data_IF_264952000284
#
_entry.id   IF_264952000284
#
_cell.length_a   1.000
_cell.length_b   1.000
_cell.length_c   1.000
_cell.angle_alpha   90.00
_cell.angle_beta   90.00
_cell.angle_gamma   90.00
#
_symmetry.space_group_name_H-M   'P 1'
#
loop_
_entity.id
_entity.type
_entity.pdbx_description
1 polymer ?
#
# COMPACT_ATOMS: atom_id res chain seq x y z
N UNK A 1 28.09 -14.28 -5.91
CA UNK A 1 27.19 -15.18 -4.83
C UNK A 1 28.18 -14.01 -3.55
N UNK A 2 26.46 -13.49 -3.51
CA UNK A 2 26.78 -12.59 -1.24
C UNK A 2 26.78 -13.11 -0.63
N UNK A 3 27.72 -13.56 0.27
CA UNK A 3 27.72 -13.65 1.05
C UNK A 3 26.76 -13.38 2.15
N UNK A 4 26.03 -13.83 3.17
CA UNK A 4 24.92 -12.98 3.68
C UNK A 4 24.97 -13.51 5.36
N UNK A 5 25.40 -12.12 6.16
CA UNK A 5 25.68 -12.84 7.68
C UNK A 5 24.09 -12.12 8.45
N UNK A 6 24.10 -12.90 9.38
CA UNK A 6 22.74 -12.16 10.34
C UNK A 6 23.66 -12.54 11.58
N UNK A 7 23.50 -11.23 12.35
CA UNK A 7 23.62 -11.01 13.68
C UNK A 7 22.64 -10.92 14.44
N UNK A 8 21.93 -11.71 15.32
CA UNK A 8 21.00 -11.56 16.56
C UNK A 8 21.39 -11.27 17.80
N UNK A 9 20.76 -10.46 18.53
CA UNK A 9 20.68 -10.01 20.03
C UNK A 9 19.52 -10.84 20.65
N UNK A 10 19.60 -11.20 21.51
CA UNK A 10 18.06 -11.62 22.61
C UNK A 10 18.20 -10.51 23.71
N UNK A 11 17.10 -9.76 23.79
CA UNK A 11 16.84 -8.68 24.65
C UNK A 11 15.72 -8.96 25.60
N UNK A 12 16.19 -8.38 27.20
CA UNK A 12 14.33 -8.62 28.00
C UNK A 12 13.54 -8.20 27.59
N UNK A 13 12.12 -8.66 28.01
CA UNK A 13 10.84 -7.92 27.39
C UNK A 13 10.75 -6.65 28.17
N UNK A 14 11.24 -6.14 28.91
CA UNK A 14 11.27 -4.57 29.87
C UNK A 14 11.74 -3.83 29.02
N UNK A 15 12.41 -4.05 28.17
CA UNK A 15 12.87 -2.93 26.99
C UNK A 15 11.71 -2.21 26.34
N UNK A 16 11.71 -0.92 26.92
CA UNK A 16 10.56 0.04 25.89
C UNK A 16 10.93 0.27 24.73
N UNK A 17 9.84 0.67 23.95
CA UNK A 17 10.42 0.49 22.07
C UNK A 17 11.74 1.54 21.62
N UNK A 18 11.47 3.26 23.18
CA UNK A 18 13.11 3.43 22.41
C UNK A 18 14.33 3.10 22.76
N UNK A 19 14.37 2.34 23.33
CA UNK A 19 15.08 1.55 23.64
C UNK A 19 15.76 0.75 23.28
N UNK A 20 14.84 -0.13 22.23
CA UNK A 20 15.15 -0.88 21.12
C UNK A 20 15.27 -0.32 19.84
N UNK A 21 14.88 0.67 19.82
CA UNK A 21 15.11 1.89 18.22
C UNK A 21 16.52 1.78 18.71
N UNK A 22 17.01 2.23 19.40
CA UNK A 22 18.72 2.69 20.32
C UNK A 22 19.55 1.16 19.35
N UNK A 23 19.43 0.33 19.93
CA UNK A 23 19.66 -0.83 19.52
C UNK A 23 19.74 -1.10 17.92
N UNK A 24 18.93 -0.43 17.27
CA UNK A 24 18.86 -0.95 15.27
C UNK A 24 19.34 0.14 14.85
N UNK A 25 18.99 1.18 15.64
CA UNK A 25 20.07 2.76 14.81
C UNK A 25 21.87 1.97 15.00
N UNK A 26 22.24 1.37 16.03
CA UNK A 26 23.76 0.55 16.16
C UNK A 26 23.78 0.07 14.83
N UNK A 27 22.79 -1.15 14.50
CA UNK A 27 23.03 -1.95 13.19
C UNK A 27 22.68 -1.40 11.82
N UNK A 28 21.71 -0.51 12.21
CA UNK A 28 21.29 0.51 10.62
C UNK A 28 22.26 1.12 10.45
N UNK A 29 22.72 2.48 11.23
CA UNK A 29 23.52 3.43 10.59
C UNK A 29 25.06 3.56 11.12
N UNK A 30 25.28 2.76 12.00
CA UNK A 30 26.88 2.53 12.80
C UNK A 30 27.51 1.67 12.02
N UNK A 31 26.83 0.67 12.18
CA UNK A 31 27.27 -0.49 11.50
C UNK A 31 26.79 -0.79 9.77
N UNK A 32 26.52 -0.24 8.80
CA UNK A 32 25.61 -0.02 8.06
C UNK A 32 25.17 -1.41 7.80
N UNK A 33 23.88 -2.03 8.32
CA UNK A 33 23.67 -3.28 8.09
C UNK A 33 22.18 -3.27 7.01
N UNK A 34 22.87 -4.01 6.37
CA UNK A 34 21.36 -4.19 4.92
C UNK A 34 19.89 -4.18 5.45
N UNK A 35 19.66 -4.90 6.53
CA UNK A 35 18.58 -4.69 6.45
C UNK A 35 18.60 -4.66 8.54
N UNK A 36 17.78 -4.20 9.47
CA UNK A 36 17.28 -4.60 10.69
C UNK A 36 16.05 -5.28 11.02
N UNK A 37 15.81 -5.55 12.32
CA UNK A 37 14.68 -6.20 12.22
C UNK A 37 14.14 -6.34 14.02
N UNK A 38 13.09 -5.92 14.82
CA UNK A 38 12.84 -6.39 16.12
C UNK A 38 11.55 -7.91 15.50
N UNK A 39 11.58 -8.68 16.64
CA UNK A 39 10.85 -9.81 16.96
C UNK A 39 10.77 -9.83 18.49
N UNK A 40 9.23 -10.36 18.89
CA UNK A 40 8.96 -11.13 19.89
C UNK A 40 9.25 -12.63 19.71
N UNK A 41 10.24 -13.22 20.34
CA UNK A 41 10.11 -14.84 20.57
C UNK A 41 9.01 -15.12 21.50
N UNK A 42 9.19 -16.66 21.27
CA UNK A 42 8.06 -17.78 21.87
C UNK A 42 8.14 -17.17 23.42
N UNK A 43 8.97 -16.86 24.34
CA UNK A 43 9.28 -16.63 25.20
C UNK A 43 8.87 -15.15 25.90
N UNK A 44 8.56 -14.42 24.90
CA UNK A 44 8.33 -12.75 24.71
C UNK A 44 9.72 -11.83 24.87
N UNK A 45 10.75 -12.48 24.62
CA UNK A 45 11.71 -11.56 24.81
C UNK A 45 11.64 -11.21 23.55
N UNK A 46 12.86 -9.93 23.29
CA UNK A 46 13.13 -9.03 22.40
C UNK A 46 14.30 -9.76 21.49
N UNK A 47 14.28 -9.72 20.39
CA UNK A 47 15.05 -10.26 19.32
C UNK A 47 15.07 -9.33 18.28
N UNK A 48 16.54 -8.81 18.07
CA UNK A 48 16.89 -7.63 17.35
C UNK A 48 17.74 -8.61 16.18
N UNK A 49 17.53 -8.39 14.89
CA UNK A 49 18.33 -9.28 13.92
C UNK A 49 18.69 -8.22 12.84
N UNK A 50 20.05 -8.79 12.34
CA UNK A 50 20.23 -7.37 11.62
C UNK A 50 21.24 -8.37 10.53
N UNK A 51 21.04 -7.55 9.09
CA UNK A 51 21.48 -8.75 7.87
C UNK A 51 22.68 -7.83 7.55
N UNK A 52 23.95 -8.14 7.32
CA UNK A 52 25.21 -7.89 6.26
C UNK A 52 25.68 -8.65 4.98
N UNK A 53 25.80 -7.67 4.38
CA UNK A 53 25.82 -8.57 3.09
C UNK A 53 27.58 -8.59 3.24
N UNK A 54 28.84 -7.92 4.04
CA UNK A 54 29.69 -8.87 3.92
C UNK A 54 29.69 -9.11 5.53
N UNK A 55 30.73 -10.09 5.80
CA UNK A 55 31.42 -10.75 7.17
C UNK A 55 30.98 -9.19 8.30
N UNK A 56 30.52 -9.36 9.18
CA UNK A 56 30.70 -8.36 10.49
C UNK A 56 31.88 -8.07 10.92
N UNK A 57 32.39 -7.07 11.69
CA UNK A 57 33.37 -6.65 12.86
C UNK A 57 32.52 -6.88 13.65
N UNK A 58 33.14 -8.12 14.87
CA UNK A 58 32.63 -8.30 15.73
C UNK A 58 32.76 -7.55 17.01
N UNK A 59 34.32 -6.80 16.94
CA UNK A 59 35.07 -5.54 17.86
C UNK A 59 34.11 -5.17 17.64
N UNK A 60 33.57 -4.34 16.47
CA UNK A 60 33.09 -2.94 16.35
C UNK A 60 31.47 -2.94 16.85
N UNK A 61 30.90 -4.29 16.52
CA UNK A 61 29.50 -4.68 17.15
C UNK A 61 29.86 -4.62 18.89
N UNK A 62 30.93 -5.32 19.48
CA UNK A 62 30.61 -5.72 20.63
C UNK A 62 30.84 -3.90 21.68
N UNK A 63 32.18 -3.51 20.94
CA UNK A 63 32.13 -1.71 21.56
C UNK A 63 31.07 -0.97 21.43
N UNK A 64 30.32 -1.28 19.99
CA UNK A 64 29.27 -0.16 20.12
C UNK A 64 27.75 -0.59 21.19
N UNK A 65 27.54 -1.68 20.41
CA UNK A 65 26.34 -2.08 21.74
C UNK A 65 26.67 -1.84 23.39
N UNK A 66 28.33 -2.16 23.83
CA UNK A 66 28.43 -1.88 25.23
C UNK A 66 27.48 -0.63 25.82
N UNK A 67 28.29 0.49 24.65
CA UNK A 67 27.63 1.76 24.60
C UNK A 67 25.99 1.59 25.00
N UNK A 68 25.73 1.19 24.51
CA UNK A 68 24.16 1.10 23.95
C UNK A 68 23.34 0.01 25.69
N UNK A 69 23.52 -0.75 25.98
CA UNK A 69 23.94 -1.67 26.90
C UNK A 69 24.22 -0.61 28.40
N UNK A 70 25.04 0.19 28.31
CA UNK A 70 25.52 0.99 29.28
C UNK A 70 24.71 2.10 29.78
N UNK A 71 24.21 2.72 28.56
CA UNK A 71 22.61 3.62 28.34
C UNK A 71 21.48 3.33 28.64
N UNK A 72 21.18 1.77 28.67
CA UNK A 72 19.91 1.83 28.69
C UNK A 72 19.56 0.77 30.12
N UNK A 73 20.69 0.83 31.04
CA UNK A 73 21.14 0.55 32.59
C UNK A 73 20.79 -1.28 32.23
N UNK A 74 20.89 -1.77 30.73
CA UNK A 74 20.54 -3.19 30.43
C UNK A 74 21.94 -3.89 30.72
N UNK A 75 22.11 -5.24 30.99
CA UNK A 75 23.80 -6.03 31.72
C UNK A 75 23.41 -6.36 29.66
N UNK A 76 25.02 -6.53 29.53
CA UNK A 76 25.49 -6.74 28.26
C UNK A 76 25.16 -8.39 27.99
N UNK A 77 24.61 -8.62 27.00
CA UNK A 77 24.11 -9.98 26.07
C UNK A 77 24.94 -10.45 25.39
N UNK A 78 25.20 -11.38 25.22
CA UNK A 78 26.02 -12.17 23.24
C UNK A 78 25.32 -11.85 22.43
N UNK A 79 26.25 -11.59 21.83
CA UNK A 79 25.41 -11.46 19.79
C UNK A 79 25.92 -12.81 19.78
N UNK A 80 24.66 -13.06 18.74
CA UNK A 80 25.19 -14.50 17.83
C UNK A 80 25.12 -14.19 16.45
N UNK A 81 26.66 -14.48 15.75
CA UNK A 81 26.63 -14.08 14.26
C UNK A 81 26.90 -15.19 14.05
N UNK A 82 26.26 -15.51 12.32
CA UNK A 82 25.45 -16.63 11.91
C UNK A 82 26.07 -16.23 10.35
N UNK A 83 26.89 -16.59 9.51
CA UNK A 83 26.80 -16.92 8.10
C UNK A 83 25.47 -17.51 7.49
N UNK A 84 24.80 -17.21 7.17
CA UNK A 84 24.01 -17.81 6.27
C UNK A 84 24.11 -18.59 5.32
N UNK A 85 24.45 -19.63 5.62
CA UNK A 85 24.46 -20.69 4.43
C UNK A 85 23.86 -20.21 3.10
N UNK A 86 23.89 -20.67 1.72
CA UNK A 86 23.40 -20.57 0.84
C UNK A 86 22.19 -21.31 0.68
N UNK A 87 21.06 -20.88 1.51
CA UNK A 87 19.76 -20.85 1.82
C UNK A 87 18.93 -21.20 0.38
N UNK A 88 18.53 -22.08 -0.18
CA UNK A 88 17.61 -21.39 -1.21
C UNK A 88 16.40 -20.12 -0.47
N UNK A 89 16.61 -19.23 -0.76
CA UNK A 89 15.52 -17.92 -0.69
C UNK A 89 14.67 -18.06 -1.63
N UNK A 90 15.04 -18.47 -2.72
CA UNK A 90 14.08 -18.64 -4.17
C UNK A 90 12.72 -19.81 -3.67
N UNK A 91 13.39 -21.08 -2.53
CA UNK A 91 12.84 -22.22 -1.93
C UNK A 91 11.50 -21.38 -1.12
N UNK A 92 12.38 -20.71 0.08
CA UNK A 92 12.08 -20.35 1.09
C UNK A 92 10.91 -19.34 0.94
N UNK A 93 11.28 -17.89 -0.06
CA UNK A 93 9.91 -17.27 -0.60
C UNK A 93 8.99 -18.35 -1.39
N UNK A 94 9.02 -19.43 -2.55
CA UNK A 94 8.18 -20.41 -2.79
C UNK A 94 7.26 -20.68 -2.08
N UNK A 95 7.81 -21.11 -0.41
CA UNK A 95 6.52 -22.12 0.53
C UNK A 95 6.16 -20.72 0.87
N UNK A 96 6.80 -19.43 0.90
CA UNK A 96 6.09 -18.59 1.77
C UNK A 96 5.17 -17.72 1.00
N UNK A 97 4.90 -18.08 -0.48
CA UNK A 97 4.01 -17.42 -0.87
C UNK A 97 3.41 -18.58 -2.24
N UNK A 98 2.16 -18.84 -1.40
CA UNK A 98 1.15 -19.98 -1.64
C UNK A 98 0.11 -18.96 -2.90
N UNK A 99 -0.19 -19.98 -3.69
CA UNK A 99 -1.48 -19.16 -4.41
C UNK A 99 -2.44 -19.25 -3.98
N UNK A 100 -3.20 -17.92 -3.95
CA UNK A 100 -4.54 -17.44 -3.43
C UNK A 100 -5.19 -16.90 -4.13
N UNK A 101 -6.53 -17.38 -3.75
CA UNK A 101 -7.79 -17.18 -4.20
C UNK A 101 -8.82 -16.16 -3.50
N UNK A 102 -8.48 -14.91 -4.25
CA UNK A 102 -9.44 -13.58 -3.81
C UNK A 102 -10.63 -13.48 -4.77
N UNK A 103 -12.01 -13.61 -4.72
CA UNK A 103 -13.16 -13.25 -5.14
C UNK A 103 -12.33 -14.11 -6.69
N UNK A 104 -12.70 -13.70 -7.58
CA UNK A 104 -11.84 -14.07 -8.97
C UNK A 104 -10.67 -13.99 -9.27
N UNK A 105 -9.99 -13.44 -8.58
CA UNK A 105 -8.76 -13.31 -8.82
C UNK A 105 -7.76 -14.56 -7.98
N UNK A 106 -7.27 -14.92 -8.79
CA UNK A 106 -5.93 -15.91 -8.80
C UNK A 106 -4.64 -15.40 -8.87
N UNK A 107 -3.63 -14.99 -7.20
CA UNK A 107 -2.51 -14.93 -7.03
C UNK A 107 -1.47 -15.50 -6.96
N UNK A 108 -0.80 -15.94 -7.92
CA UNK A 108 0.33 -16.57 -7.63
C UNK A 108 1.57 -15.85 -7.84
N UNK A 109 2.70 -16.36 -7.48
CA UNK A 109 4.09 -16.38 -7.95
C UNK A 109 4.60 -17.20 -8.86
N UNK A 110 5.58 -16.93 -9.76
CA UNK A 110 5.86 -17.74 -10.74
C UNK A 110 6.79 -18.87 -10.58
N UNK A 111 6.48 -19.53 -9.37
CA UNK A 111 7.05 -20.81 -9.36
C UNK A 111 5.79 -22.14 -9.12
N UNK A 112 4.81 -21.36 -9.04
CA UNK A 112 3.05 -21.97 -8.80
C UNK A 112 3.04 -22.68 -10.34
N UNK A 113 3.13 -24.16 -10.22
CA UNK A 113 3.11 -24.81 -11.33
C UNK A 113 1.05 -25.22 -11.76
N UNK A 114 0.51 -25.08 -10.46
CA UNK A 114 -0.76 -25.57 -10.16
C UNK A 114 -1.53 -24.37 -11.51
N UNK A 115 -2.40 -24.71 -12.83
CA UNK A 115 -3.11 -24.20 -13.28
C UNK A 115 -3.93 -23.22 -12.89
N UNK A 116 -4.59 -22.65 -13.03
CA UNK A 116 -5.54 -21.39 -12.56
C UNK A 116 -6.52 -21.77 -12.15
N UNK A 117 -7.54 -21.77 -11.66
CA UNK A 117 -8.97 -21.88 -11.50
C UNK A 117 -9.81 -21.68 -12.61
N UNK A 118 -10.68 -22.63 -12.80
CA UNK A 118 -11.93 -22.15 -14.22
C UNK A 118 -12.49 -20.56 -13.86
N UNK A 119 -12.22 -19.82 -15.14
CA UNK A 119 -13.13 -18.65 -14.95
C UNK A 119 -12.65 -17.67 -13.64
N UNK A 120 -11.22 -18.04 -13.33
CA UNK A 120 -10.36 -16.66 -12.37
C UNK A 120 -9.88 -15.93 -13.15
N UNK A 121 -9.43 -14.54 -12.61
CA UNK A 121 -8.75 -13.79 -13.33
C UNK A 121 -6.74 -14.27 -12.33
N UNK A 122 -6.22 -14.58 -13.70
CA UNK A 122 -4.56 -15.32 -12.96
C UNK A 122 -3.79 -14.03 -12.67
N UNK A 123 -3.05 -14.02 -11.57
CA UNK A 123 -2.45 -12.46 -11.69
C UNK A 123 -1.11 -13.03 -11.26
N UNK A 124 0.14 -13.14 -11.95
CA UNK A 124 1.54 -13.38 -11.22
C UNK A 124 1.83 -12.21 -10.84
N UNK A 125 2.66 -12.30 -10.10
CA UNK A 125 3.45 -11.74 -9.05
C UNK A 125 5.10 -12.15 -8.50
N UNK A 126 5.70 -11.72 -8.70
CA UNK A 126 7.05 -11.65 -8.27
C UNK A 126 6.94 -10.57 -6.96
N UNK A 127 7.36 -10.78 -5.92
CA UNK A 127 7.61 -9.88 -4.85
C UNK A 127 8.58 -9.54 -3.86
N UNK A 128 10.14 -10.32 -5.35
CA UNK A 128 11.07 -9.63 -4.52
C UNK A 128 11.69 -9.26 -3.84
N UNK A 129 11.92 -7.39 -3.84
CA UNK A 129 12.13 -6.37 -2.75
C UNK A 129 10.95 -5.99 -2.36
N UNK A 130 9.84 -5.92 -3.35
CA UNK A 130 9.07 -4.66 -2.96
C UNK A 130 7.62 -5.21 -2.17
N UNK A 131 7.04 -4.47 -1.31
CA UNK A 131 5.69 -5.08 -0.47
C UNK A 131 4.77 -5.02 -1.51
N UNK A 132 3.70 -6.34 -1.35
CA UNK A 132 2.75 -6.45 -1.76
C UNK A 132 2.66 -7.50 -2.46
N UNK A 133 3.11 -8.88 -1.60
CA UNK A 133 2.71 -10.17 -2.14
C UNK A 133 1.53 -10.46 -2.01
N UNK A 134 0.56 -9.87 -2.09
CA UNK A 134 -0.83 -10.44 -2.06
C UNK A 134 -1.19 -11.04 -0.61
N UNK A 135 -0.64 -10.92 -0.44
CA UNK A 135 -0.94 -12.34 1.26
C UNK A 135 -1.44 -11.43 2.47
N UNK A 136 -1.05 -10.16 2.78
CA UNK A 136 -1.41 -8.88 3.00
C UNK A 136 -3.38 -8.56 3.24
N UNK A 137 -4.36 -8.43 4.18
CA UNK A 137 -5.46 -8.53 4.65
C UNK A 137 -5.83 -7.39 4.00
N UNK A 138 -4.90 -5.94 3.64
CA UNK A 138 -4.92 -5.03 3.19
C UNK A 138 -5.34 -5.04 1.70
N UNK A 139 -4.67 -5.72 0.99
CA UNK A 139 -4.64 -6.25 -0.13
C UNK A 139 -5.80 -6.81 -0.98
N UNK A 140 -6.43 -7.65 -0.09
CA UNK A 140 -7.60 -8.89 -0.27
C UNK A 140 -8.31 -7.65 0.07
N UNK A 141 -8.56 -6.79 0.79
CA UNK A 141 -9.67 -5.61 0.97
C UNK A 141 -9.84 -5.21 -0.13
N UNK A 142 -9.03 -4.90 -0.80
CA UNK A 142 -8.77 -3.92 -2.04
C UNK A 142 -9.20 -4.64 -3.44
N UNK A 143 -8.53 -6.00 -3.23
CA UNK A 143 -9.14 -6.79 -4.24
C UNK A 143 -11.00 -7.17 -4.08
N UNK A 144 -11.17 -7.39 -3.15
CA UNK A 144 -12.51 -7.63 -3.03
C UNK A 144 -13.87 -6.24 -3.53
N UNK A 145 -13.16 -4.93 -3.01
CA UNK A 145 -13.38 -4.03 -3.53
C UNK A 145 -13.62 -3.94 -5.05
N UNK A 146 -12.19 -3.95 -5.55
CA UNK A 146 -12.46 -3.67 -7.23
C UNK A 146 -12.78 -5.23 -7.91
N UNK A 147 -13.09 -6.27 -7.33
CA UNK A 147 -14.45 -7.21 -8.06
C UNK A 147 -15.60 -6.39 -7.99
N UNK A 148 -16.04 -6.17 -6.99
CA UNK A 148 -17.18 -5.37 -6.71
C UNK A 148 -17.77 -4.35 -7.44
N UNK A 149 -16.91 -3.52 -8.15
CA UNK A 149 -17.24 -2.45 -8.84
C UNK A 149 -16.69 -3.19 -10.13
N UNK A 150 -15.91 -3.58 -10.89
CA UNK A 150 -16.24 -4.21 -11.81
C UNK A 150 -16.73 -5.26 -12.46
N UNK A 151 -17.65 -5.95 -11.17
CA UNK A 151 -18.45 -6.90 -11.81
C UNK A 151 -19.90 -5.84 -12.47
N UNK A 152 -20.07 -5.02 -11.75
CA UNK A 152 -20.96 -3.61 -12.14
C UNK A 152 -21.43 -3.46 -14.02
N UNK A 153 -20.22 -3.75 -14.93
CA UNK A 153 -20.20 -3.90 -16.26
C UNK A 153 -20.45 -2.07 -16.40
N UNK A 154 -20.30 -1.01 -15.81
CA UNK A 154 -20.05 -0.21 -16.29
C UNK A 154 -18.92 0.45 -16.90
N UNK A 155 -18.31 0.13 -16.61
CA UNK A 155 -16.53 0.30 -16.66
C UNK A 155 -15.89 -0.65 -17.53
N UNK A 156 -16.29 -0.17 -19.01
CA UNK A 156 -15.67 -1.04 -19.62
C UNK A 156 -13.88 -0.50 -19.91
N UNK A 157 -13.61 0.33 -20.25
CA UNK A 157 -12.68 1.04 -20.36
C UNK A 157 -12.12 2.13 -19.71
N UNK A 158 -11.72 1.59 -17.92
CA UNK A 158 -11.95 2.53 -17.30
C UNK A 158 -10.44 3.45 -17.09
N UNK A 159 -10.23 4.41 -16.96
CA UNK A 159 -8.98 4.93 -16.69
C UNK A 159 -8.21 4.77 -15.03
N UNK A 160 -7.27 3.89 -14.58
CA UNK A 160 -6.89 3.71 -13.02
C UNK A 160 -6.06 4.30 -12.84
N UNK A 161 -5.70 4.57 -11.77
CA UNK A 161 -4.70 5.06 -10.73
C UNK A 161 -4.07 4.21 -9.44
N UNK A 162 -3.00 3.26 -9.80
CA UNK A 162 -2.70 2.90 -8.12
C UNK A 162 -1.58 3.99 -7.80
N UNK A 163 -1.61 4.23 -6.54
CA UNK A 163 -0.72 5.05 -5.99
C UNK A 163 -0.07 4.42 -4.86
N UNK A 164 1.41 4.59 -4.77
CA UNK A 164 2.39 3.21 -3.63
C UNK A 164 1.76 2.02 -4.14
N UNK A 165 1.70 1.89 -5.65
CA UNK A 165 1.39 0.56 -6.18
C UNK A 165 2.59 -0.53 -5.92
N UNK A 166 3.60 -0.48 -5.13
CA UNK A 166 4.39 -1.64 -5.05
C UNK A 166 5.12 -2.54 -5.82
N UNK A 167 4.48 -3.61 -5.76
CA UNK A 167 4.76 -4.69 -6.91
C UNK A 167 3.45 -4.75 -8.00
N UNK A 168 3.11 -3.70 -8.12
CA UNK A 168 1.53 -3.66 -8.67
C UNK A 168 0.35 -4.69 -8.60
N UNK A 169 0.75 -5.16 -7.92
CA UNK A 169 -0.64 -6.12 -7.79
C UNK A 169 -2.07 -5.66 -8.17
N UNK A 170 -2.85 -4.70 -7.50
CA UNK A 170 -4.22 -4.25 -7.63
C UNK A 170 -4.30 -3.75 -9.03
N UNK A 171 -3.15 -3.05 -9.54
CA UNK A 171 -2.79 -2.45 -11.11
C UNK A 171 -3.45 -3.41 -12.13
N UNK A 172 -2.41 -4.49 -11.96
CA UNK A 172 -2.59 -5.98 -12.34
C UNK A 172 -4.03 -6.52 -12.35
N UNK A 173 -4.62 -6.99 -11.34
CA UNK A 173 -5.55 -6.97 -10.88
C UNK A 173 -6.58 -6.22 -11.90
N UNK A 174 -6.51 -5.01 -11.82
CA UNK A 174 -7.81 -4.05 -12.57
C UNK A 174 -7.50 -4.55 -13.89
N UNK A 175 -6.41 -4.33 -14.61
CA UNK A 175 -5.97 -4.56 -16.39
C UNK A 175 -6.50 -6.48 -16.07
N UNK A 176 -6.47 -7.37 -15.51
CA UNK A 176 -6.45 -8.67 -16.25
C UNK A 176 -8.19 -8.53 -15.85
N UNK A 177 -8.63 -8.24 -14.97
CA UNK A 177 -10.26 -8.22 -14.41
C UNK A 177 -11.24 -7.10 -16.01
N UNK A 178 -9.90 -6.51 -16.60
CA UNK A 178 -10.87 -5.26 -17.53
C UNK A 178 -9.65 -5.04 -18.70
N UNK A 179 -10.06 -5.97 -20.26
CA UNK A 179 -8.86 -6.07 -20.68
C UNK A 179 -9.07 -4.25 -21.56
N UNK A 180 -10.13 -3.81 -21.63
CA UNK A 180 -9.79 -2.19 -22.19
C UNK A 180 -9.36 -1.89 -20.75
N UNK A 181 -9.16 -1.62 -19.95
CA UNK A 181 -8.48 -0.60 -18.72
C UNK A 181 -7.09 -0.36 -19.30
N UNK A 182 -7.21 0.99 -18.62
CA UNK A 182 -5.45 1.71 -18.93
C UNK A 182 -5.33 2.09 -17.02
N UNK A 183 -3.97 1.97 -16.90
CA UNK A 183 -3.44 2.15 -15.48
C UNK A 183 -2.29 3.07 -15.62
N UNK A 184 -2.39 3.76 -14.48
CA UNK A 184 -0.96 4.69 -13.80
C UNK A 184 -0.36 4.13 -13.12
N UNK A 185 0.23 3.39 -12.88
CA UNK A 185 0.96 3.06 -11.32
C UNK A 185 2.02 3.88 -10.75
N UNK A 186 2.30 4.20 -9.58
CA UNK A 186 3.03 5.14 -9.19
C UNK A 186 3.74 4.68 -8.04
N UNK A 187 4.63 5.14 -7.72
CA UNK A 187 5.70 4.67 -6.26
C UNK A 187 6.59 5.57 -6.52
N UNK A 188 7.24 6.27 -4.93
CA UNK A 188 8.05 6.68 -4.83
C UNK A 188 9.67 5.92 -4.60
N UNK A 189 9.53 4.79 -4.93
CA UNK A 189 10.10 4.14 -4.80
C UNK A 189 10.89 3.40 -5.98
N UNK A 190 11.52 3.73 -6.62
CA UNK A 190 12.04 3.29 -8.06
C UNK A 190 12.84 1.66 -8.15
N UNK A 191 12.38 1.15 -6.76
CA UNK A 191 12.40 -0.53 -6.90
C UNK A 191 11.63 -0.88 -7.39
N UNK A 192 10.45 -0.38 -6.60
CA UNK A 192 9.00 -0.57 -6.64
C UNK A 192 8.58 -0.07 -7.85
N UNK A 193 8.72 0.92 -8.83
CA UNK A 193 7.98 1.27 -9.80
C UNK A 193 8.91 -0.01 -11.25
N UNK A 194 10.29 -0.38 -10.67
CA UNK A 194 11.32 -1.07 -11.81
C UNK A 194 9.98 -3.12 -11.49
N UNK A 195 9.84 -3.21 -10.20
CA UNK A 195 8.87 -4.34 -10.19
C UNK A 195 7.74 -4.25 -10.70
N UNK A 196 6.86 -3.17 -10.77
CA UNK A 196 5.86 -3.30 -11.41
C UNK A 196 5.50 -3.33 -13.03
N UNK A 197 7.10 -2.41 -13.66
CA UNK A 197 7.03 -2.74 -14.85
C UNK A 197 7.69 -4.02 -15.52
N UNK A 198 8.27 -4.91 -13.95
CA UNK A 198 8.45 -6.39 -14.89
C UNK A 198 7.51 -7.31 -14.46
N UNK A 199 6.53 -6.99 -13.19
CA UNK A 199 5.38 -8.02 -13.24
C UNK A 199 4.11 -7.32 -14.41
N UNK A 200 4.58 -6.27 -15.02
CA UNK A 200 3.42 -6.22 -16.30
C UNK A 200 3.78 -6.54 -17.63
N UNK A 201 5.07 -7.06 -17.53
CA UNK A 201 5.43 -7.90 -18.69
C UNK A 201 5.14 -9.76 -18.56
N UNK A 202 5.51 -10.01 -17.13
CA UNK A 202 4.85 -11.63 -16.96
C UNK A 202 3.67 -11.78 -16.73
N UNK A 203 2.65 -10.75 -16.64
CA UNK A 203 1.33 -10.80 -17.18
C UNK A 203 0.75 -10.51 -18.46
N UNK A 204 1.73 -10.61 -19.46
CA UNK A 204 1.85 -10.03 -20.53
C UNK A 204 0.53 -9.16 -20.87
N UNK A 205 0.56 -7.56 -20.22
CA UNK A 205 0.09 -6.62 -20.02
C UNK A 205 0.83 -5.45 -20.98
N UNK A 206 -0.07 -5.46 -21.95
CA UNK A 206 0.59 -4.35 -23.22
C UNK A 206 1.45 -3.13 -22.41
N UNK A 207 2.10 -2.45 -23.14
CA UNK A 207 2.71 -1.51 -22.60
C UNK A 207 2.15 -0.44 -22.57
N UNK A 208 0.95 0.44 -23.56
CA UNK A 208 -0.08 1.35 -23.54
C UNK A 208 -0.70 1.33 -22.62
N UNK A 209 -0.74 0.04 -22.04
CA UNK A 209 -1.78 -0.29 -21.14
C UNK A 209 -1.80 -0.50 -19.40
N UNK A 210 -0.24 -0.37 -19.19
CA UNK A 210 0.35 0.00 -17.74
C UNK A 210 1.35 0.77 -17.93
N UNK A 211 1.47 1.91 -17.24
CA UNK A 211 2.94 2.79 -17.08
C UNK A 211 3.37 3.05 -15.70
N UNK A 212 4.17 2.41 -15.20
CA UNK A 212 4.87 2.51 -14.13
C UNK A 212 5.65 3.65 -13.90
N UNK A 213 5.48 4.56 -13.02
CA UNK A 213 6.24 5.87 -13.44
C UNK A 213 6.54 6.20 -11.77
N UNK A 214 7.95 6.24 -11.37
CA UNK A 214 8.86 7.08 -9.92
C UNK A 214 7.99 8.55 -9.41
N UNK A 215 7.00 8.60 -8.44
CA UNK A 215 6.45 9.69 -8.24
C UNK A 215 6.09 9.95 -6.93
N UNK A 216 6.19 11.36 -6.53
CA UNK A 216 5.77 11.39 -5.32
C UNK A 216 4.64 11.88 -4.82
N UNK A 217 3.41 11.23 -5.18
CA UNK A 217 2.20 11.42 -5.03
C UNK A 217 1.61 12.22 -6.07
N UNK A 218 0.74 13.35 -5.82
CA UNK A 218 0.05 14.15 -7.16
C UNK A 218 1.10 15.40 -7.36
N UNK A 219 2.25 15.54 -7.03
CA UNK A 219 3.22 16.39 -7.06
C UNK A 219 3.84 16.33 -8.67
N UNK A 220 3.55 14.62 -9.17
CA UNK A 220 3.77 14.25 -10.72
C UNK A 220 3.19 14.93 -11.77
N UNK A 221 3.81 16.03 -12.46
CA UNK A 221 2.95 16.54 -13.50
C UNK A 221 2.26 15.41 -14.79
N UNK A 222 2.57 14.02 -14.68
CA UNK A 222 2.53 13.03 -15.32
C UNK A 222 0.78 12.66 -14.40
N UNK A 223 0.86 12.37 -13.27
CA UNK A 223 -0.66 11.97 -12.48
C UNK A 223 -1.45 13.17 -12.59
N UNK A 224 -0.92 14.38 -12.19
CA UNK A 224 -1.80 15.24 -12.87
C UNK A 224 -2.33 15.26 -14.27
N UNK A 225 -1.86 15.25 -15.31
CA UNK A 225 -1.80 15.07 -16.18
C UNK A 225 -2.84 14.62 -16.94
N UNK A 226 -3.04 13.14 -16.11
CA UNK A 226 -3.47 11.68 -16.64
C UNK A 226 -4.60 11.83 -16.27
N UNK A 227 -5.27 12.65 -15.20
CA UNK A 227 -6.68 13.25 -14.25
C UNK A 227 -7.73 13.20 -15.48
N UNK A 228 -8.74 12.71 -15.05
CA UNK A 228 -9.77 12.44 -14.17
C UNK A 228 -9.94 10.96 -14.26
N UNK A 229 -9.17 9.93 -13.10
CA UNK A 229 -9.33 8.64 -13.30
C UNK A 229 -10.92 8.25 -12.59
N UNK A 230 -11.23 6.89 -13.10
CA UNK A 230 -12.36 6.23 -12.81
C UNK A 230 -12.38 5.45 -11.87
N UNK A 231 -11.12 5.23 -11.56
CA UNK A 231 -10.97 4.05 -10.08
C UNK A 231 -9.26 4.66 -9.49
N UNK A 232 -9.68 4.96 -8.45
CA UNK A 232 -8.11 5.42 -8.10
C UNK A 232 -8.12 4.22 -6.59
N UNK A 233 -6.49 3.76 -6.60
CA UNK A 233 -6.46 2.71 -5.83
C UNK A 233 -5.22 3.03 -4.60
N UNK A 234 -5.38 3.35 -3.35
CA UNK A 234 -3.95 3.46 -2.55
C UNK A 234 -4.33 2.18 -1.29
N UNK A 235 -3.23 1.73 -1.34
CA UNK A 235 -3.13 0.91 -0.34
C UNK A 235 -1.67 1.44 0.29
N UNK A 236 -2.00 2.44 1.56
CA UNK A 236 -0.83 2.68 2.02
C UNK A 236 -1.08 3.60 3.03
N UNK A 237 -0.30 3.83 4.36
CA UNK A 237 -0.69 4.38 5.54
C UNK A 237 -1.62 5.40 5.54
N UNK A 238 -2.19 5.13 6.60
CA UNK A 238 -3.51 5.93 6.80
C UNK A 238 -2.78 7.54 6.73
N UNK A 239 -1.94 8.03 7.36
CA UNK A 239 -1.14 9.79 7.28
C UNK A 239 -0.90 10.11 6.10
N UNK A 240 -0.26 9.64 5.22
CA UNK A 240 -0.30 9.99 3.97
C UNK A 240 -1.34 10.01 3.34
N UNK A 241 -2.57 9.16 3.43
CA UNK A 241 -4.06 9.05 2.48
C UNK A 241 -4.29 10.64 2.75
N UNK A 242 -5.01 10.62 4.39
CA UNK A 242 -5.08 12.21 4.73
C UNK A 242 -4.14 13.14 4.27
N UNK A 243 -3.56 13.04 4.14
CA UNK A 243 -2.36 14.40 3.22
C UNK A 243 -2.93 14.68 1.93
N UNK A 244 -3.12 13.38 0.87
CA UNK A 244 -3.15 13.23 -0.24
C UNK A 244 -4.70 13.57 -0.55
N UNK A 245 -5.79 13.83 0.56
CA UNK A 245 -7.50 13.51 -0.28
C UNK A 245 -7.70 14.51 -0.94
N UNK A 246 -7.51 15.85 -0.66
CA UNK A 246 -7.91 17.03 -1.64
C UNK A 246 -7.52 16.81 -3.00
N UNK A 247 -5.93 16.14 -3.27
CA UNK A 247 -5.47 15.72 -4.57
C UNK A 247 -6.71 14.81 -5.31
N UNK A 248 -6.41 13.90 -4.38
CA UNK A 248 -7.22 12.78 -4.87
C UNK A 248 -8.71 12.69 -5.02
N UNK A 249 -9.45 13.52 -4.56
CA UNK A 249 -10.83 14.10 -4.84
C UNK A 249 -10.66 14.93 -6.20
N UNK A 250 -9.70 16.01 -6.20
CA UNK A 250 -9.47 16.07 -7.81
C UNK A 250 -8.96 15.73 -8.93
N UNK A 251 -8.38 14.49 -8.52
CA UNK A 251 -8.88 13.74 -9.70
C UNK A 251 -9.31 12.20 -10.13
N UNK A 252 -10.06 12.69 -9.15
CA UNK A 252 -11.62 12.03 -9.41
C UNK A 252 -12.56 12.05 -9.93
N UNK A 253 -12.73 11.10 -11.48
CA UNK A 253 -14.05 11.53 -11.98
C UNK A 253 -15.22 11.50 -11.38
N UNK A 254 -16.53 12.18 -12.00
CA UNK A 254 -17.55 12.42 -10.72
C UNK A 254 -18.50 11.22 -10.76
N UNK A 255 -18.15 10.13 -11.70
CA UNK A 255 -18.92 8.69 -11.04
C UNK A 255 -17.81 7.59 -10.61
N UNK A 256 -16.19 8.16 -10.28
CA UNK A 256 -15.30 7.53 -10.27
C UNK A 256 -15.81 6.52 -8.97
N UNK A 257 -14.77 5.59 -8.75
CA UNK A 257 -14.16 4.90 -7.37
C UNK A 257 -13.13 5.41 -6.72
N UNK A 258 -13.15 5.19 -5.48
CA UNK A 258 -11.87 5.38 -4.95
C UNK A 258 -11.65 4.50 -3.60
N UNK A 259 -10.46 3.63 -4.01
CA UNK A 259 -10.31 2.62 -2.64
C UNK A 259 -9.25 3.00 -1.91
N UNK A 260 -9.08 2.62 -0.99
CA UNK A 260 -8.38 3.02 -0.13
C UNK A 260 -8.12 2.21 1.24
N UNK A 261 -7.03 1.81 1.60
CA UNK A 261 -6.24 0.13 2.37
C UNK A 261 -4.95 0.68 3.28
N UNK A 262 -4.28 0.01 3.66
CA UNK A 262 -3.40 0.31 4.93
C UNK A 262 -4.04 0.84 5.95
N UNK A 263 -5.23 1.36 6.34
CA UNK A 263 -5.70 1.66 7.40
C UNK A 263 -5.71 0.62 8.71
N UNK A 264 -5.83 1.16 9.82
CA UNK A 264 -6.11 0.18 11.25
C UNK A 264 -7.18 0.43 11.77
N UNK A 265 -8.16 -0.11 12.33
CA UNK A 265 -9.83 -0.43 12.29
C UNK A 265 -9.34 0.99 13.26
N UNK A 266 -8.71 1.49 14.07
CA UNK A 266 -8.69 2.67 15.03
C UNK A 266 -8.63 3.92 14.30
N UNK A 267 -8.27 4.11 13.17
CA UNK A 267 -7.27 4.83 12.32
C UNK A 267 -9.11 5.47 11.38
N UNK A 268 -9.89 4.19 10.70
CA UNK A 268 -10.58 4.20 9.87
C UNK A 268 -11.52 5.24 9.77
N UNK A 269 -12.16 6.06 11.08
CA UNK A 269 -13.46 6.83 11.00
C UNK A 269 -12.38 8.25 10.92
N UNK A 270 -11.35 8.55 11.34
CA UNK A 270 -10.12 9.67 10.66
C UNK A 270 -10.04 10.05 9.56
N UNK A 271 -10.11 8.89 8.43
CA UNK A 271 -9.42 8.59 7.14
C UNK A 271 -10.61 8.96 6.26
N UNK A 272 -12.31 8.40 6.95
CA UNK A 272 -13.30 8.43 6.56
C UNK A 272 -13.86 9.96 6.58
N UNK A 273 -13.86 10.56 7.59
CA UNK A 273 -13.74 12.51 8.32
C UNK A 273 -13.53 12.97 7.38
N UNK A 274 -11.71 12.62 7.00
CA UNK A 274 -11.20 13.54 5.98
C UNK A 274 -11.63 13.60 4.58
N UNK A 275 -11.97 12.19 3.84
CA UNK A 275 -12.48 12.49 2.72
C UNK A 275 -13.77 13.31 2.41
N UNK A 276 -14.48 12.64 3.42
CA UNK A 276 -16.21 13.66 3.29
C UNK A 276 -15.96 15.51 3.95
N UNK A 277 -15.02 15.38 3.58
CA UNK A 277 -14.74 16.86 4.23
C UNK A 277 -14.00 17.57 2.73
N UNK A 278 -13.63 16.69 1.63
CA UNK A 278 -13.73 16.96 0.23
C UNK A 278 -14.10 16.13 0.15
N UNK A 279 -16.00 16.27 0.17
CA UNK A 279 -16.81 15.52 -0.49
C UNK A 279 -17.30 14.59 -1.20
N UNK A 280 -16.57 13.63 -0.19
CA UNK A 280 -16.81 12.17 -0.72
C UNK A 280 -17.52 11.25 0.47
N UNK A 281 -18.42 10.52 -0.20
CA UNK A 281 -18.93 9.49 0.71
C UNK A 281 -18.55 8.32 0.49
N UNK A 282 -18.71 6.99 1.86
CA UNK A 282 -18.80 6.21 2.07
C UNK A 282 -19.40 5.75 1.27
N UNK A 283 -19.12 4.55 0.59
CA UNK A 283 -19.95 3.42 -0.23
C UNK A 283 -19.79 2.18 -0.16
N UNK A 284 -18.70 1.94 1.02
CA UNK A 284 -18.57 0.25 1.47
C UNK A 284 -17.49 0.37 2.17
N UNK A 285 -17.40 -0.53 3.44
CA UNK A 285 -16.44 -0.49 4.18
C UNK A 285 -15.90 -2.28 4.41
N UNK A 286 -15.07 -2.83 3.95
CA UNK A 286 -14.50 -4.14 4.51
C UNK A 286 -13.32 -4.15 5.46
N UNK A 287 -13.84 -5.40 6.39
CA UNK A 287 -12.85 -5.62 7.56
C UNK A 287 -12.28 -6.95 7.89
N UNK A 288 -11.01 -6.88 7.48
CA UNK A 288 -10.09 -7.97 7.66
C UNK A 288 -9.16 -8.03 8.67
N UNK A 289 -9.67 -8.68 9.92
CA UNK A 289 -8.66 -9.00 10.96
C UNK A 289 -8.19 -6.84 11.50
N UNK A 290 -7.57 -6.39 11.75
CA UNK A 290 -7.22 -5.30 12.14
C UNK A 290 -6.92 -4.05 11.27
N UNK A 291 -7.29 -4.34 9.89
CA UNK A 291 -7.62 -3.70 9.00
C UNK A 291 -8.87 -3.68 8.17
N UNK A 292 -9.05 -2.05 7.86
CA UNK A 292 -10.35 -1.32 7.41
C UNK A 292 -9.48 -1.58 6.11
N UNK A 293 -10.56 -1.71 5.10
CA UNK A 293 -10.54 -0.83 3.35
C UNK A 293 -11.77 -0.04 3.12
N UNK A 294 -11.67 1.46 2.83
CA UNK A 294 -12.93 2.04 3.23
C UNK A 294 -12.89 2.17 0.82
N UNK A 295 -14.53 2.25 0.42
CA UNK A 295 -14.46 2.37 -0.68
C UNK A 295 -15.15 4.23 -0.40
N UNK A 296 -14.78 4.83 -1.44
CA UNK A 296 -15.38 5.76 -1.59
C UNK A 296 -15.68 6.17 -2.76
N UNK A 297 -16.44 7.45 -3.00
CA UNK A 297 -16.76 8.09 -4.36
C UNK A 297 -17.75 9.66 -4.32
N UNK A 298 -17.50 10.15 -5.12
CA UNK A 298 -18.35 11.73 -4.81
C UNK A 298 -19.63 11.57 -4.24
N UNK A 299 -19.70 12.68 -3.57
CA UNK A 299 -21.56 12.60 -3.26
C UNK A 299 -22.03 13.05 -4.37
N UNK A 300 -23.32 12.78 -4.53
CA UNK A 300 -23.87 13.76 -5.59
C UNK A 300 -24.14 14.72 -5.21
N UNK A 301 -24.18 15.94 -5.96
CA UNK A 301 -24.30 17.14 -5.91
C UNK A 301 -25.95 17.18 -6.17
N UNK A 302 -26.44 17.39 -4.65
CA UNK A 302 -28.03 17.35 -5.30
C UNK A 302 -27.96 18.40 -5.44
N UNK A 303 -28.92 18.53 -6.65
CA UNK A 303 -29.66 19.85 -7.29
C UNK A 303 -29.65 20.79 -6.78
N UNK A 304 -29.05 21.40 -5.96
CA UNK A 304 -29.13 22.80 -5.47
C UNK A 304 -30.64 23.42 -5.72
N UNK A 305 -31.78 22.81 -4.97
CA UNK A 305 -32.92 23.90 -5.33
C UNK A 305 -32.58 25.23 -5.07
N UNK A 306 -32.46 25.85 -6.34
CA UNK A 306 -32.79 27.14 -6.81
C UNK A 306 -33.84 27.42 -5.65
N UNK A 307 -33.24 28.10 -4.80
CA UNK A 307 -34.35 29.33 -3.98
C UNK A 307 -34.71 30.05 -5.13
N UNK A 308 -36.28 29.99 -5.13
CA UNK A 308 -36.46 31.19 -6.15
C UNK A 308 -36.45 32.26 -5.09
N UNK A 309 -36.60 33.29 -5.14
CA UNK A 309 -36.30 34.71 -4.60
C UNK A 309 -37.54 34.87 -5.39
N UNK A 310 -38.74 34.81 -4.68
CA UNK A 310 -40.57 35.46 -5.11
C UNK A 310 -39.42 37.16 -5.51
N UNK A 311 -39.90 37.52 -6.58
CA UNK A 311 -39.79 38.85 -6.95
C UNK A 311 -41.06 39.98 -6.20
N UNK A 312 -40.81 40.89 -5.84
CA UNK A 312 -41.85 41.55 -5.27
C UNK A 312 -42.53 41.88 -6.24
N UNK A 313 -44.12 41.30 -6.07
CA UNK A 313 -45.10 42.46 -6.80
C UNK A 313 -45.54 43.64 -7.01
N UNK A 314 -45.50 44.26 -8.35
CA UNK A 314 -45.34 45.76 -8.48
C UNK A 314 -46.47 46.13 -7.81
N UNK A 315 -46.02 46.99 -7.22
CA UNK A 315 -47.30 48.03 -6.42
C UNK A 315 -47.87 48.42 -7.61
N UNK A 316 -49.89 48.86 -7.85
CA UNK A 316 -50.55 49.26 -8.25
C UNK A 316 -50.29 51.12 -7.36
N UNK A 317 -49.77 51.46 -8.48
CA UNK A 317 -50.14 53.31 -8.12
C UNK A 317 -51.49 53.62 -8.89
N UNK A 318 -52.61 54.02 -7.87
CA UNK A 318 -53.78 54.41 -8.08
C UNK A 318 -53.42 55.70 -8.30
N UNK A 319 -53.68 56.49 -9.32
CA UNK A 319 -53.78 57.82 -9.47
C UNK A 319 -54.67 58.49 -9.22
N UNK A 320 -55.17 59.60 -9.11
CA UNK A 320 -56.41 60.47 -8.56
C UNK A 320 -57.07 60.91 -9.92
N UNK A 321 -58.15 60.85 -9.58
CA UNK A 321 -59.74 61.03 -10.45
C UNK A 321 -59.79 62.81 -10.54
N UNK A 322 -59.66 63.33 -11.76
CA UNK A 322 -60.21 64.23 -12.25
C UNK A 322 -60.74 64.65 -13.85
#
# INVERSE_FOLDING_TARGET
MTNLYTVSLQLDQSLSPGQLGSFEMVFSELLDAAATAHLRDGGGDWVIEAIFTSPPDNTAIDGLLASCFAACGHPPVPVTVRQLADRDWLAENRAAFPPRQIGRFWIFGGHVETPPPAASWPVQVEAAQAFGSGTHPTTEGCLRALEDILRGGALRRPRCLDMGCGSAILALAALRARPGAMMLATDNDPIAVRTAAANGRINHIAPHRLHAVCAQGYQSRRVRGAAPFDIILANILARPLCQMAGDQRASLANGGWLILSGILNNQAVMVERRYAAQGLRLARRIRIGEWTTLVMRPARLGLSRKLWHSAPSPTASVGPAK
#
